data_IF_101955094994
#
_entry.id   IF_101955094994
#
_cell.length_a   1.000
_cell.length_b   1.000
_cell.length_c   1.000
_cell.angle_alpha   90.00
_cell.angle_beta   90.00
_cell.angle_gamma   90.00
#
_symmetry.space_group_name_H-M   'P 1'
#
loop_
_entity.id
_entity.type
_entity.pdbx_description
1 polymer ?
#
# COMPACT_ATOMS: atom_id res chain seq x y z
N UNK A 1 -30.73 44.57 40.84
CA UNK A 1 -29.51 44.48 41.15
C UNK A 1 -29.27 43.69 40.16
N UNK A 2 -28.29 44.08 39.10
CA UNK A 2 -27.91 43.43 38.06
C UNK A 2 -26.56 42.96 38.03
N UNK A 3 -25.77 41.62 38.40
CA UNK A 3 -24.99 40.81 38.45
C UNK A 3 -24.27 40.79 37.03
N UNK A 4 -23.38 41.78 37.07
CA UNK A 4 -22.15 41.48 35.69
C UNK A 4 -21.68 40.44 35.67
N UNK A 5 -21.56 39.54 34.52
CA UNK A 5 -20.61 38.69 34.41
C UNK A 5 -19.46 39.19 33.63
N UNK A 6 -18.32 39.04 34.51
CA UNK A 6 -16.91 38.73 33.81
C UNK A 6 -16.90 37.82 32.63
N UNK A 7 -16.90 38.73 31.67
CA UNK A 7 -16.10 38.32 30.17
C UNK A 7 -14.24 37.86 30.42
N UNK A 8 -13.75 36.81 30.53
CA UNK A 8 -12.28 36.56 30.34
C UNK A 8 -11.78 36.55 28.90
N UNK A 9 -10.43 37.55 29.08
CA UNK A 9 -9.80 37.60 28.05
C UNK A 9 -9.86 36.40 27.24
N UNK A 10 -10.03 36.51 25.55
CA UNK A 10 -9.28 35.19 24.63
C UNK A 10 -8.08 34.85 24.82
N UNK A 11 -6.76 35.37 25.33
CA UNK A 11 -5.36 35.61 24.84
C UNK A 11 -5.20 34.36 25.73
N UNK A 12 -5.95 33.66 26.79
CA UNK A 12 -5.61 32.18 27.28
C UNK A 12 -5.84 30.82 26.67
N UNK A 13 -6.68 30.36 25.45
CA UNK A 13 -6.85 29.84 24.63
C UNK A 13 -6.18 29.69 23.40
N UNK A 14 -4.77 30.32 22.77
CA UNK A 14 -3.95 29.94 22.05
C UNK A 14 -2.94 29.14 22.62
N UNK A 15 -2.74 29.07 23.69
CA UNK A 15 -1.30 28.69 24.51
C UNK A 15 -1.55 27.00 24.52
N UNK A 16 -2.88 26.37 24.16
CA UNK A 16 -2.45 24.91 24.64
C UNK A 16 -2.66 23.84 23.81
N UNK A 17 -2.77 24.34 22.06
CA UNK A 17 -2.94 23.52 21.07
C UNK A 17 -0.99 23.84 20.60
N UNK A 18 -0.15 23.87 21.25
CA UNK A 18 1.20 23.41 20.53
C UNK A 18 1.66 22.32 21.40
N UNK A 19 0.92 21.10 20.90
CA UNK A 19 1.92 19.99 21.67
C UNK A 19 2.23 19.40 19.92
N UNK A 20 3.06 19.93 19.54
CA UNK A 20 3.99 19.54 18.51
C UNK A 20 4.52 17.97 18.68
N UNK A 21 3.77 17.23 18.41
CA UNK A 21 4.22 15.65 17.89
C UNK A 21 5.60 15.81 17.68
N UNK A 22 6.64 16.00 18.71
CA UNK A 22 8.14 15.79 17.98
C UNK A 22 8.49 14.86 17.67
N UNK A 23 8.43 14.42 16.39
CA UNK A 23 9.04 13.28 15.93
C UNK A 23 10.51 12.97 16.06
N UNK A 24 10.79 11.77 16.98
CA UNK A 24 11.62 11.43 17.14
C UNK A 24 12.52 10.90 16.37
N UNK A 25 13.87 11.20 16.27
CA UNK A 25 14.53 10.83 15.17
C UNK A 25 14.61 9.07 15.23
N UNK A 26 14.08 8.11 14.60
CA UNK A 26 14.28 6.87 14.50
C UNK A 26 15.44 6.49 14.37
N UNK A 27 16.06 5.51 15.73
CA UNK A 27 17.79 5.26 15.77
C UNK A 27 18.27 4.63 14.49
N UNK A 28 19.69 5.14 14.26
CA UNK A 28 20.01 4.22 12.82
C UNK A 28 20.08 2.92 13.49
N UNK A 29 19.86 2.09 14.27
CA UNK A 29 20.10 0.81 14.75
C UNK A 29 18.60 0.22 14.28
N UNK A 30 18.20 1.02 14.07
CA UNK A 30 16.42 0.54 13.99
C UNK A 30 16.02 0.67 11.90
N UNK A 31 16.50 1.22 11.61
CA UNK A 31 16.25 1.27 10.06
C UNK A 31 16.61 0.09 9.45
N UNK A 32 15.96 0.01 8.71
CA UNK A 32 15.70 -1.22 7.35
C UNK A 32 16.70 -0.65 6.36
N UNK A 33 17.22 -1.58 5.85
CA UNK A 33 18.12 -1.11 5.10
C UNK A 33 18.61 -2.52 3.65
N UNK A 34 19.13 -2.58 2.65
CA UNK A 34 18.93 -3.08 1.18
C UNK A 34 19.76 -4.85 2.03
N UNK A 35 20.55 -3.99 2.37
CA UNK A 35 21.27 -5.06 3.23
C UNK A 35 20.79 -6.06 3.97
N UNK A 36 20.05 -5.79 4.43
CA UNK A 36 18.74 -6.78 5.48
C UNK A 36 17.61 -7.28 4.89
N UNK A 37 17.84 -7.22 3.21
CA UNK A 37 16.61 -8.07 2.56
C UNK A 37 17.18 -9.31 2.52
N UNK A 38 16.46 -10.54 2.42
CA UNK A 38 17.04 -11.36 2.20
C UNK A 38 16.53 -11.83 0.80
N UNK A 39 18.15 -12.41 -0.08
CA UNK A 39 18.10 -12.90 -1.02
C UNK A 39 16.61 -13.59 -1.86
N UNK A 40 15.57 -14.01 -2.66
CA UNK A 40 15.05 -14.42 -3.02
C UNK A 40 15.49 -14.92 -4.55
N UNK A 41 15.29 -16.30 -4.94
CA UNK A 41 15.24 -16.78 -6.46
C UNK A 41 14.18 -17.17 -6.78
N UNK A 42 13.53 -16.75 -8.03
CA UNK A 42 12.41 -17.28 -8.41
C UNK A 42 12.13 -18.97 -8.62
N UNK A 43 11.13 -19.56 -8.15
CA UNK A 43 10.63 -20.84 -7.68
C UNK A 43 10.22 -21.48 -9.09
N UNK A 44 9.32 -20.55 -9.91
CA UNK A 44 9.11 -21.17 -11.11
C UNK A 44 9.73 -20.40 -12.15
N UNK A 45 9.23 -20.88 -13.67
CA UNK A 45 9.48 -20.01 -14.95
C UNK A 45 9.06 -18.80 -14.95
N UNK A 46 7.28 -18.75 -14.33
CA UNK A 46 6.61 -17.56 -14.38
C UNK A 46 7.20 -16.38 -13.41
N UNK A 47 7.99 -16.63 -12.56
CA UNK A 47 8.44 -15.34 -11.48
C UNK A 47 9.86 -15.11 -12.02
N UNK A 48 10.83 -16.15 -12.94
CA UNK A 48 11.44 -16.16 -13.40
C UNK A 48 11.30 -15.07 -15.03
N UNK A 49 10.37 -15.34 -15.91
CA UNK A 49 9.95 -14.52 -16.69
C UNK A 49 9.72 -12.96 -15.96
N UNK A 50 9.05 -13.02 -15.03
CA UNK A 50 8.79 -11.61 -14.30
C UNK A 50 10.17 -11.01 -13.79
N UNK A 51 10.91 -11.56 -13.31
CA UNK A 51 11.85 -11.02 -12.78
C UNK A 51 12.85 -10.62 -13.71
N UNK A 52 13.08 -10.94 -14.36
CA UNK A 52 13.46 -10.75 -16.09
C UNK A 52 12.63 -9.77 -16.68
N UNK A 53 11.64 -9.28 -16.60
CA UNK A 53 10.88 -8.34 -17.13
C UNK A 53 10.90 -6.66 -16.77
N UNK A 54 11.18 -7.44 -15.18
CA UNK A 54 10.95 -6.24 -14.11
C UNK A 54 12.63 -5.28 -14.28
N UNK A 55 13.64 -5.97 -14.37
CA UNK A 55 14.98 -6.00 -14.65
C UNK A 55 14.93 -5.20 -15.75
N UNK A 56 14.37 -5.20 -16.76
CA UNK A 56 14.39 -4.76 -17.99
C UNK A 56 13.59 -3.35 -18.35
N UNK A 57 12.77 -2.56 -17.16
CA UNK A 57 12.68 -1.39 -16.52
C UNK A 57 11.34 -1.32 -17.06
N UNK A 58 10.67 -2.22 -17.51
CA UNK A 58 9.10 -2.03 -17.42
C UNK A 58 8.44 -1.20 -16.28
N UNK A 59 7.85 -0.10 -17.02
CA UNK A 59 6.92 0.82 -15.88
C UNK A 59 5.59 0.33 -15.71
N UNK A 60 5.04 -0.55 -16.35
CA UNK A 60 3.97 -1.32 -16.04
C UNK A 60 3.99 -2.72 -16.42
N UNK A 61 3.77 -3.51 -15.08
CA UNK A 61 3.59 -4.80 -15.46
C UNK A 61 2.71 -5.62 -14.54
N UNK A 62 1.68 -6.66 -15.41
CA UNK A 62 0.86 -7.64 -15.01
C UNK A 62 1.06 -8.82 -14.81
N UNK A 63 1.26 -9.24 -13.38
CA UNK A 63 1.08 -10.65 -12.49
C UNK A 63 0.18 -11.39 -12.61
N UNK A 64 -0.23 -12.01 -13.43
CA UNK A 64 -1.66 -13.10 -13.62
C UNK A 64 -1.22 -14.38 -13.56
N UNK A 65 -1.68 -14.88 -12.39
CA UNK A 65 -1.90 -16.37 -11.80
C UNK A 65 -3.23 -16.99 -11.23
N UNK A 66 -3.41 -18.18 -10.86
CA UNK A 66 -3.94 -18.67 -9.97
C UNK A 66 -3.48 -18.78 -8.03
N UNK A 67 -4.11 -18.19 -7.47
CA UNK A 67 -3.95 -18.17 -6.10
C UNK A 67 -2.39 -18.67 -5.56
N UNK A 68 -2.02 -18.27 -4.40
CA UNK A 68 -0.64 -18.69 -4.34
C UNK A 68 0.58 -19.09 -4.88
N UNK A 69 0.68 -18.18 -6.09
CA UNK A 69 1.55 -18.70 -7.00
C UNK A 69 3.01 -17.55 -6.51
N UNK A 70 2.98 -17.11 -5.52
CA UNK A 70 3.90 -15.64 -4.97
C UNK A 70 3.73 -14.65 -5.92
N UNK A 71 2.52 -14.17 -6.69
CA UNK A 71 2.58 -12.70 -7.37
C UNK A 71 2.80 -11.55 -6.73
N UNK A 72 1.59 -11.31 -5.11
CA UNK A 72 2.11 -10.46 -4.37
C UNK A 72 3.65 -10.45 -3.44
N UNK A 73 4.18 -11.75 -3.61
CA UNK A 73 5.15 -11.71 -2.70
C UNK A 73 6.73 -11.20 -3.99
N UNK A 74 6.15 -11.47 -4.97
CA UNK A 74 7.57 -11.29 -6.17
C UNK A 74 7.11 -9.65 -6.24
N UNK A 75 6.20 -9.46 -6.40
CA UNK A 75 6.08 -7.52 -6.35
C UNK A 75 6.57 -6.85 -5.59
N UNK A 76 6.26 -7.18 -4.27
CA UNK A 76 6.47 -6.79 -2.95
C UNK A 76 8.20 -6.78 -3.39
N UNK A 77 8.92 -8.13 -3.10
CA UNK A 77 10.14 -8.52 -3.16
C UNK A 77 11.02 -7.63 -4.13
N UNK A 78 10.87 -7.16 -5.07
CA UNK A 78 10.96 -6.80 -6.04
C UNK A 78 11.44 -4.77 -5.92
N UNK A 79 9.28 -4.37 -5.51
CA UNK A 79 10.10 -2.82 -4.86
C UNK A 79 10.48 -2.62 -3.84
N UNK A 80 10.72 -3.48 -3.36
CA UNK A 80 11.62 -3.26 -1.51
C UNK A 80 13.12 -3.29 -2.08
N UNK A 81 13.36 -4.14 -2.94
CA UNK A 81 14.89 -4.05 -3.70
C UNK A 81 14.92 -3.14 -4.06
N UNK A 82 14.28 -2.35 -5.23
CA UNK A 82 14.43 -1.20 -5.62
C UNK A 82 14.19 -0.02 -4.73
N UNK A 83 13.27 -0.09 -3.88
CA UNK A 83 12.93 1.24 -2.89
C UNK A 83 14.14 1.69 -2.42
N UNK A 84 14.86 0.40 -1.83
CA UNK A 84 15.47 0.37 -0.30
C UNK A 84 17.57 0.51 -1.46
N UNK A 85 17.68 0.36 -2.60
CA UNK A 85 18.09 0.79 -3.51
C UNK A 85 18.29 2.20 -3.69
N UNK A 86 19.51 3.00 -3.44
CA UNK A 86 19.17 4.56 -3.55
C UNK A 86 19.83 5.27 -4.78
N UNK A 87 20.49 3.96 -5.82
CA UNK A 87 20.80 4.19 -7.11
C UNK A 87 19.97 4.81 -7.83
N UNK A 88 18.15 4.49 -7.45
CA UNK A 88 16.91 4.68 -8.77
C UNK A 88 16.15 5.43 -7.62
N UNK A 89 15.59 6.34 -8.73
CA UNK A 89 14.28 7.20 -8.57
C UNK A 89 13.06 7.08 -7.16
N UNK A 90 13.06 6.06 -7.43
CA UNK A 90 11.76 5.41 -6.64
C UNK A 90 12.61 5.43 -5.08
N UNK A 91 11.33 5.97 -4.51
CA UNK A 91 11.60 6.41 -3.14
C UNK A 91 10.40 5.49 -1.92
N UNK A 92 9.41 5.17 -2.49
CA UNK A 92 8.43 4.68 -1.77
C UNK A 92 7.49 3.72 -2.14
N UNK A 93 6.63 2.60 -1.66
CA UNK A 93 5.70 1.85 -2.38
C UNK A 93 4.45 1.79 -1.76
N UNK A 94 3.60 1.77 -2.61
CA UNK A 94 2.60 1.95 -2.27
C UNK A 94 1.34 0.83 -2.77
N UNK A 95 0.88 0.26 -1.72
CA UNK A 95 0.06 -1.20 -1.95
C UNK A 95 -1.13 -0.60 -1.64
N UNK A 96 -1.84 -0.85 -3.11
CA UNK A 96 -3.46 -0.59 -3.14
C UNK A 96 -4.15 -1.71 -3.29
N UNK A 97 -5.30 -1.80 -2.51
CA UNK A 97 -6.34 -2.99 -2.34
C UNK A 97 -7.69 -2.42 -3.04
N UNK A 98 -9.08 -3.19 -3.14
CA UNK A 98 -9.74 -2.88 -3.06
C UNK A 98 -10.79 -3.06 -1.82
N UNK A 99 -11.36 -2.13 -1.19
CA UNK A 99 -12.17 -2.52 0.16
C UNK A 99 -13.47 -3.03 -0.14
N UNK A 100 -13.22 -4.21 -0.97
CA UNK A 100 -14.44 -5.23 -0.95
C UNK A 100 -15.48 -5.11 0.22
N UNK A 101 -16.60 -4.49 0.30
CA UNK A 101 -17.18 -4.95 1.71
C UNK A 101 -17.75 -6.20 1.43
N UNK A 102 -16.98 -7.23 1.43
CA UNK A 102 -17.18 -8.23 1.26
C UNK A 102 -18.53 -8.71 2.73
N UNK A 103 -19.69 -9.35 2.60
CA UNK A 103 -20.60 -9.92 3.43
C UNK A 103 -19.98 -9.66 4.93
N UNK A 104 -18.91 -10.64 4.76
CA UNK A 104 -18.29 -10.89 5.67
C UNK A 104 -17.70 -9.98 6.87
N UNK A 105 -17.40 -8.20 6.33
CA UNK A 105 -17.08 -6.97 7.09
C UNK A 105 -17.55 -6.39 7.42
N UNK A 106 -18.91 -6.24 6.89
CA UNK A 106 -20.11 -5.44 7.27
C UNK A 106 -20.29 -5.71 8.53
N UNK A 107 -20.12 -7.02 9.59
CA UNK A 107 -20.28 -6.94 10.84
C UNK A 107 -19.10 -7.40 11.58
N UNK A 108 -17.65 -6.92 11.35
CA UNK A 108 -16.45 -6.90 12.29
C UNK A 108 -16.64 -5.28 13.13
N UNK A 109 -16.84 -5.45 14.16
CA UNK A 109 -16.89 -4.49 14.99
C UNK A 109 -15.59 -3.59 15.04
N UNK A 110 -15.27 -2.59 15.02
CA UNK A 110 -14.34 -2.03 14.68
C UNK A 110 -14.20 -0.37 14.03
N UNK A 111 -13.13 0.52 13.82
CA UNK A 111 -13.07 1.44 13.31
C UNK A 111 -12.96 1.24 12.03
N UNK A 112 -12.67 2.03 10.77
CA UNK A 112 -11.95 2.30 9.51
C UNK A 112 -10.33 1.96 9.71
N UNK A 113 -9.48 2.16 10.91
CA UNK A 113 -7.91 1.93 10.91
C UNK A 113 -8.20 0.40 11.75
N UNK A 114 -8.89 -0.20 12.06
CA UNK A 114 -8.44 -2.08 12.78
C UNK A 114 -9.40 -2.69 11.12
N UNK A 115 -10.28 -2.32 10.63
CA UNK A 115 -10.64 -2.44 9.33
C UNK A 115 -9.56 -3.04 8.50
N UNK A 116 -8.15 -1.14 8.17
CA UNK A 116 -7.42 -1.76 7.59
C UNK A 116 -6.43 -2.78 8.08
N UNK A 117 -6.00 -2.73 8.91
CA UNK A 117 -5.07 -3.54 9.75
C UNK A 117 -5.42 -5.00 8.86
N UNK A 118 -6.44 -5.49 9.19
CA UNK A 118 -6.69 -6.98 8.66
C UNK A 118 -6.22 -6.68 7.13
N UNK A 119 -6.35 -5.81 6.80
CA UNK A 119 -6.12 -5.82 5.06
C UNK A 119 -4.22 -6.29 4.30
N UNK A 120 -4.03 -5.67 5.97
CA UNK A 120 -2.17 -5.14 6.01
C UNK A 120 -1.62 -6.47 6.10
N UNK A 121 -2.32 -7.47 7.16
CA UNK A 121 -1.15 -8.48 7.39
C UNK A 121 -1.12 -9.69 6.42
N UNK A 122 -1.26 -9.72 4.93
CA UNK A 122 -0.73 -10.53 4.47
C UNK A 122 0.57 -9.69 3.98
N UNK A 123 0.74 -8.66 4.15
CA UNK A 123 1.83 -8.17 3.37
C UNK A 123 2.83 -7.55 4.84
N UNK A 124 2.33 -7.77 5.76
CA UNK A 124 3.14 -7.20 7.14
C UNK A 124 3.83 -9.00 7.09
N UNK A 125 2.90 -9.96 6.67
CA UNK A 125 3.72 -11.44 6.89
C UNK A 125 4.90 -11.65 6.16
N UNK A 126 4.51 -11.23 4.63
CA UNK A 126 5.35 -10.96 3.39
C UNK A 126 6.62 -10.25 3.99
N UNK A 127 6.96 -9.10 4.34
CA UNK A 127 7.73 -8.28 4.87
C UNK A 127 8.54 -9.21 5.88
N UNK A 128 7.76 -9.77 6.90
CA UNK A 128 8.24 -10.71 8.14
C UNK A 128 9.52 -11.46 7.49
N UNK A 129 8.93 -12.18 6.44
CA UNK A 129 9.61 -12.93 5.78
C UNK A 129 10.67 -12.73 5.17
N UNK A 130 11.03 -11.39 4.52
CA UNK A 130 12.20 -10.78 3.50
C UNK A 130 13.06 -10.53 4.58
N UNK A 131 12.49 -10.10 5.40
CA UNK A 131 13.18 -9.51 6.60
C UNK A 131 13.83 -10.42 7.31
N UNK A 132 12.94 -11.67 8.06
CA UNK A 132 13.25 -12.23 8.91
C UNK A 132 12.98 -11.40 10.52
N UNK A 133 12.05 -10.40 10.64
CA UNK A 133 11.54 -9.67 11.64
C UNK A 133 10.40 -9.18 11.79
N UNK A 134 9.55 -9.25 12.67
CA UNK A 134 8.05 -8.86 12.72
C UNK A 134 7.49 -8.00 12.45
N UNK A 135 8.50 -6.63 12.80
CA UNK A 135 8.40 -5.36 13.39
C UNK A 135 8.89 -4.85 11.48
N UNK A 136 9.03 -5.19 10.37
CA UNK A 136 9.53 -5.12 9.25
C UNK A 136 8.71 -4.48 8.55
N UNK A 137 7.67 -4.19 8.31
CA UNK A 137 6.47 -3.67 7.86
C UNK A 137 6.39 -2.18 8.59
N UNK A 138 6.63 -2.26 10.01
CA UNK A 138 6.15 -0.63 10.63
C UNK A 138 7.41 -0.35 10.54
N UNK A 139 8.53 -0.90 10.62
CA UNK A 139 9.84 0.05 10.41
C UNK A 139 9.79 0.42 8.53
N UNK A 140 9.53 0.25 8.10
CA UNK A 140 9.41 0.32 6.65
C UNK A 140 7.98 1.47 6.07
N UNK A 141 7.30 1.80 6.77
CA UNK A 141 6.17 2.59 7.00
C UNK A 141 6.54 3.68 7.74
N UNK A 142 6.98 3.60 8.91
CA UNK A 142 7.78 4.75 9.56
C UNK A 142 8.98 5.73 8.96
N UNK A 143 10.07 4.43 8.13
CA UNK A 143 10.49 5.14 7.05
C UNK A 143 10.15 6.14 5.36
N UNK A 144 8.79 5.94 5.62
CA UNK A 144 8.56 6.61 4.70
C UNK A 144 8.47 5.54 3.38
N UNK A 145 9.28 4.12 3.36
CA UNK A 145 9.32 3.30 2.35
C UNK A 145 7.83 2.41 1.74
N UNK A 146 7.29 2.66 2.34
CA UNK A 146 5.64 1.51 2.51
C UNK A 146 4.37 2.05 3.07
N UNK A 147 3.31 2.15 1.88
CA UNK A 147 2.17 2.61 2.32
C UNK A 147 1.20 2.01 1.96
N UNK A 148 -0.11 1.39 3.05
CA UNK A 148 -1.03 0.76 2.02
C UNK A 148 -2.60 1.99 2.07
N UNK A 149 -3.14 1.52 1.14
CA UNK A 149 -3.93 1.95 0.87
C UNK A 149 -5.29 1.82 0.17
N UNK A 150 -6.27 2.16 0.70
CA UNK A 150 -7.54 1.21 0.44
C UNK A 150 -8.26 2.68 -1.26
N UNK A 151 -8.65 1.71 -2.22
CA UNK A 151 -9.07 2.32 -3.54
C UNK A 151 -9.83 3.50 -2.76
N UNK A 152 -10.62 2.93 -2.01
CA UNK A 152 -11.39 4.27 -1.23
C UNK A 152 -11.17 5.57 -0.78
N UNK A 153 -9.78 5.66 -0.80
CA UNK A 153 -9.26 6.81 0.34
C UNK A 153 -8.23 7.25 -1.01
N UNK A 154 -7.99 6.95 -2.23
CA UNK A 154 -7.09 7.27 -3.52
C UNK A 154 -7.33 8.67 -4.13
N UNK A 155 -8.54 8.67 -3.91
CA UNK A 155 -9.04 10.18 -4.84
C UNK A 155 -8.28 11.22 -4.26
N UNK A 156 -8.09 12.09 -5.41
CA UNK A 156 -7.56 13.58 -5.24
C UNK A 156 -5.63 13.16 -4.18
N UNK A 157 -5.22 11.86 -4.27
CA UNK A 157 -3.78 11.73 -4.01
C UNK A 157 -3.10 11.71 -5.90
N UNK A 158 -1.51 11.98 -5.77
CA UNK A 158 -0.69 11.67 -6.99
C UNK A 158 0.58 10.84 -6.50
N UNK A 159 0.94 9.93 -7.07
CA UNK A 159 2.19 8.67 -6.68
C UNK A 159 3.09 9.15 -7.57
N UNK A 160 3.83 10.07 -7.05
CA UNK A 160 5.32 10.52 -7.81
C UNK A 160 6.68 9.74 -7.31
N UNK A 161 7.61 9.62 -7.95
CA UNK A 161 8.71 8.79 -7.69
C UNK A 161 8.26 7.35 -6.95
N UNK A 162 7.22 6.63 -7.50
CA UNK A 162 6.91 5.53 -6.38
C UNK A 162 6.17 4.29 -7.19
N UNK A 163 6.65 2.92 -6.69
CA UNK A 163 6.50 1.33 -6.79
C UNK A 163 4.85 1.67 -6.29
N UNK A 164 3.71 1.51 -7.45
CA UNK A 164 2.05 1.46 -6.72
C UNK A 164 2.15 -0.31 -7.31
N UNK A 165 1.72 -1.20 -6.36
CA UNK A 165 1.24 -2.54 -6.64
C UNK A 165 -0.06 -2.76 -6.09
N UNK A 166 -0.64 -2.88 -7.25
CA UNK A 166 -2.34 -3.04 -7.41
C UNK A 166 -2.70 -4.70 -6.98
N UNK A 167 -3.01 -4.90 -5.89
CA UNK A 167 -3.57 -6.26 -5.35
C UNK A 167 -4.48 -6.77 -5.60
N UNK A 168 -5.44 -7.78 -5.64
CA UNK A 168 -6.16 -8.24 -5.53
C UNK A 168 -7.34 -7.88 -6.94
N UNK A 169 -6.44 -7.30 -8.24
CA UNK A 169 -7.04 -6.84 -8.98
C UNK A 169 -8.69 -7.07 -9.50
N UNK A 170 -8.47 -8.58 -9.33
CA UNK A 170 -9.99 -9.09 -10.14
C UNK A 170 -11.28 -8.49 -9.25
N UNK A 171 -10.81 -8.21 -7.84
CA UNK A 171 -12.13 -7.65 -7.30
C UNK A 171 -12.20 -6.31 -7.16
N UNK A 172 -11.82 -5.64 -8.24
CA UNK A 172 -11.85 -3.83 -8.65
C UNK A 172 -13.10 -4.08 -9.41
N UNK A 173 -14.01 -2.34 -9.48
CA UNK A 173 -14.55 -2.45 -10.48
C UNK A 173 -14.07 -1.55 -11.37
N UNK A 174 -14.46 -1.07 -12.43
CA UNK A 174 -13.80 -0.67 -13.51
C UNK A 174 -13.51 1.07 -13.06
N UNK A 175 -14.19 1.59 -11.90
CA UNK A 175 -13.95 3.13 -11.47
C UNK A 175 -12.91 2.94 -11.07
N UNK A 176 -13.08 1.33 -9.96
CA UNK A 176 -11.81 2.21 -8.80
C UNK A 176 -10.41 1.67 -9.54
N UNK A 177 -10.45 0.69 -11.52
CA UNK A 177 -8.86 0.75 -11.50
C UNK A 177 -8.88 2.08 -12.49
N UNK A 178 -9.79 2.83 -13.28
CA UNK A 178 -9.20 4.25 -13.84
C UNK A 178 -8.73 5.10 -12.18
N UNK A 179 -9.35 4.76 -11.31
CA UNK A 179 -9.41 5.68 -10.54
C UNK A 179 -7.88 5.33 -10.11
N UNK A 180 -7.49 4.37 -9.90
CA UNK A 180 -6.15 3.97 -9.69
C UNK A 180 -5.05 4.46 -11.03
N UNK A 181 -5.11 3.97 -12.20
CA UNK A 181 -4.60 4.82 -13.18
C UNK A 181 -4.38 6.18 -13.09
N UNK A 182 -5.23 6.26 -12.75
CA UNK A 182 -4.87 8.40 -13.04
C UNK A 182 -4.44 8.92 -11.64
N UNK A 183 -3.94 8.04 -11.01
CA UNK A 183 -3.25 8.22 -9.77
C UNK A 183 -1.59 7.86 -9.96
N UNK A 184 -1.69 6.98 -11.09
CA UNK A 184 0.42 6.95 -11.02
C UNK A 184 1.12 8.36 -11.70
N UNK A 185 1.69 8.86 -11.12
CA UNK A 185 2.14 9.68 -11.27
C UNK A 185 3.90 9.88 -11.91
N UNK A 186 4.68 11.05 -11.98
CA UNK A 186 5.89 11.02 -12.63
C UNK A 186 6.71 10.31 -12.05
N UNK A 187 7.62 9.66 -12.88
CA UNK A 187 8.73 8.43 -12.41
C UNK A 187 8.15 7.59 -11.54
N UNK A 188 6.60 6.79 -12.26
CA UNK A 188 6.34 5.70 -11.22
C UNK A 188 6.27 4.42 -11.56
N UNK A 189 6.17 3.92 -11.26
CA UNK A 189 5.83 2.19 -11.74
C UNK A 189 4.78 1.39 -11.36
N UNK A 190 4.29 1.15 -11.84
CA UNK A 190 2.74 -0.10 -11.04
C UNK A 190 2.47 -1.42 -11.75
N UNK A 191 2.32 -2.35 -11.06
CA UNK A 191 2.11 -4.04 -10.73
C UNK A 191 0.86 -4.01 -10.32
N UNK A 192 -0.31 -4.73 -11.44
CA UNK A 192 -1.02 -5.27 -11.37
C UNK A 192 -1.01 -6.91 -10.79
N UNK A 193 -1.77 -7.04 -9.54
CA UNK A 193 -1.56 -8.70 -8.92
C UNK A 193 -2.70 -9.07 -9.15
N UNK A 194 -2.98 -10.17 -9.94
CA UNK A 194 -4.41 -10.67 -9.58
C UNK A 194 -4.59 -12.06 -10.35
N UNK A 195 -6.18 -12.68 -10.10
CA UNK A 195 -6.65 -13.90 -10.39
C UNK A 195 -8.31 -14.06 -11.05
N UNK A 196 -7.89 -13.53 -12.21
CA UNK A 196 -9.28 -13.56 -12.86
C UNK A 196 -10.72 -14.66 -12.88
N UNK A 197 -9.69 -15.52 -12.72
CA UNK A 197 -10.67 -16.99 -11.85
C UNK A 197 -11.21 -16.83 -11.19
N UNK A 198 -10.82 -15.85 -9.69
CA UNK A 198 -11.26 -15.87 -8.31
C UNK A 198 -11.60 -14.03 -8.07
N UNK A 199 -12.77 -14.15 -8.33
CA UNK A 199 -13.48 -12.90 -8.10
C UNK A 199 -14.76 -12.97 -6.84
N UNK A 200 -14.58 -12.17 -6.45
CA UNK A 200 -15.54 -11.41 -5.04
C UNK A 200 -17.00 -10.69 -5.49
N UNK A 201 -16.45 -10.45 -6.59
CA UNK A 201 -17.68 -9.35 -7.62
C UNK A 201 -18.73 -9.99 -8.03
N UNK A 202 -20.14 -9.75 -7.63
CA UNK A 202 -21.16 -10.70 -8.09
C UNK A 202 -21.06 -10.60 -10.40
N UNK A 203 -21.18 -11.69 -10.72
CA UNK A 203 -21.15 -11.33 -11.94
C UNK A 203 -22.42 -10.52 -12.85
N UNK A 204 -23.13 -10.05 -12.21
CA UNK A 204 -24.37 -9.35 -12.01
C UNK A 204 -23.73 -7.45 -12.41
N UNK A 205 -22.58 -7.40 -12.04
CA UNK A 205 -22.57 -5.62 -11.98
C UNK A 205 -20.78 -5.61 -12.79
N UNK A 206 -20.49 -6.63 -13.41
CA UNK A 206 -19.77 -6.56 -14.99
C UNK A 206 -20.77 -6.26 -15.68
N UNK A 207 -21.29 -4.93 -15.75
CA UNK A 207 -21.83 -4.28 -17.04
C UNK A 207 -21.41 -5.28 -18.31
N UNK A 208 -22.46 -5.33 -19.30
CA UNK A 208 -21.59 -5.63 -20.90
C UNK A 208 -21.58 -5.04 -21.39
N UNK A 209 -20.40 -4.09 -21.03
CA UNK A 209 -20.18 -3.66 -22.45
C UNK A 209 -20.07 -3.77 -23.97
N UNK A 210 -21.53 -4.13 -24.38
CA UNK A 210 -21.59 -4.64 -26.02
C UNK A 210 -20.93 -3.38 -26.36
N UNK A 211 -20.00 -4.07 -27.01
CA UNK A 211 -19.11 -3.50 -28.10
C UNK A 211 -20.21 -3.64 -29.26
#
# INVERSE_FOLDING_TARGET
MATKKQVQPREELEQQDQHKHKHQPVSNALKIKLDHLKTFKPLTENQEKFFKAYKQGDYFVALHGVAGTGKTFCALYKAIEEVLDKSNPFNKIIVVRSAVQGREIGHLPGDVNEKMEIYQQPYRQICETLFGRRDAWDRLEEQHHIQFISTSFIRGMSFDDAIIIVDEMQNMTFEEIDTVMTRVGYRSKIMWCGDYRQTDLNKKKIGRAHV
#
